data_IF_442962554063
#
_entry.id   IF_442962554063
#
_cell.length_a   1.000
_cell.length_b   1.000
_cell.length_c   1.000
_cell.angle_alpha   90.00
_cell.angle_beta   90.00
_cell.angle_gamma   90.00
#
_symmetry.space_group_name_H-M   'P 1'
#
loop_
_entity.id
_entity.type
_entity.pdbx_description
1 polymer ?
#
# COMPACT_ATOMS: atom_id res chain seq x y z
N UNK A 1 -11.98 -6.71 3.82
CA UNK A 1 -10.27 -7.87 4.32
C UNK A 1 -9.48 -6.36 4.57
N UNK A 2 -8.43 -6.55 4.83
CA UNK A 2 -7.27 -5.43 4.94
C UNK A 2 -6.02 -5.63 4.00
N UNK A 3 -6.10 -4.71 3.06
CA UNK A 3 -4.88 -4.70 2.07
C UNK A 3 -3.02 -3.79 2.25
N UNK A 4 -2.27 -4.26 1.83
CA UNK A 4 -1.16 -3.36 2.24
C UNK A 4 -0.46 -3.27 0.35
N UNK A 5 -0.44 -1.93 0.04
CA UNK A 5 0.75 -2.16 -1.44
C UNK A 5 1.85 -1.43 -0.92
N UNK A 6 2.76 -1.81 -1.70
CA UNK A 6 3.80 -1.14 -1.98
C UNK A 6 3.66 -0.08 -3.28
N UNK A 7 3.58 1.40 -3.09
CA UNK A 7 3.92 1.93 -4.23
C UNK A 7 5.27 3.31 -3.97
N UNK A 8 5.58 2.97 -5.57
CA UNK A 8 6.66 4.52 -5.90
C UNK A 8 5.61 5.60 -6.68
N UNK A 9 6.42 6.70 -5.86
CA UNK A 9 5.80 8.03 -6.26
C UNK A 9 6.81 8.45 -7.62
N UNK A 10 5.89 9.81 -8.26
CA UNK A 10 7.02 10.21 -9.42
C UNK A 10 7.96 11.02 -9.08
N UNK A 11 8.10 11.59 -7.74
CA UNK A 11 9.60 11.52 -7.17
C UNK A 11 10.44 10.86 -6.40
N UNK A 12 10.25 9.44 -6.78
CA UNK A 12 11.42 8.48 -6.48
C UNK A 12 10.82 7.97 -4.98
N UNK A 13 9.75 8.51 -4.28
CA UNK A 13 9.17 8.33 -3.10
C UNK A 13 8.41 6.59 -2.95
N UNK A 14 9.06 6.19 -2.17
CA UNK A 14 8.68 5.00 -1.76
C UNK A 14 7.59 4.57 -0.79
N UNK A 15 6.52 4.33 -0.72
CA UNK A 15 5.32 4.46 0.21
C UNK A 15 4.52 3.27 0.53
N UNK A 16 4.06 2.94 1.30
CA UNK A 16 3.13 1.75 1.52
C UNK A 16 1.23 2.45 1.82
N UNK A 17 0.53 2.23 0.84
CA UNK A 17 -0.95 2.38 1.05
C UNK A 17 -1.45 1.08 1.64
N UNK A 18 -2.32 1.46 2.75
CA UNK A 18 -2.96 0.46 3.83
C UNK A 18 -4.51 0.76 3.68
N UNK A 19 -5.15 0.20 2.83
CA UNK A 19 -6.66 -0.07 2.20
C UNK A 19 -7.39 -1.32 2.89
N UNK A 20 -8.56 -0.76 2.33
CA UNK A 20 -9.78 -2.17 2.72
C UNK A 20 -10.62 -2.23 1.53
N UNK A 21 -10.58 -3.80 0.85
CA UNK A 21 -11.03 -4.13 0.03
C UNK A 21 -12.16 -5.52 0.08
N UNK A 22 -13.47 -5.61 -0.26
CA UNK A 22 -14.10 -7.05 -0.19
C UNK A 22 -13.51 -8.07 -0.28
N UNK A 23 -12.58 -8.69 -1.41
CA UNK A 23 -11.92 -9.88 -1.91
C UNK A 23 -10.51 -8.76 -2.40
N UNK A 24 -10.06 -9.88 -2.93
CA UNK A 24 -8.49 -10.07 -3.68
C UNK A 24 -8.95 -9.29 -4.56
N UNK A 25 -9.65 -9.47 -5.89
CA UNK A 25 -9.87 -9.42 -7.11
C UNK A 25 -10.41 -7.31 -6.74
N UNK A 26 -10.84 -7.47 -5.87
CA UNK A 26 -11.28 -5.96 -5.47
C UNK A 26 -10.12 -5.06 -5.26
N UNK A 27 -9.20 -5.63 -4.21
CA UNK A 27 -7.81 -5.19 -3.67
C UNK A 27 -6.94 -4.75 -5.33
N UNK A 28 -7.02 -6.36 -6.24
CA UNK A 28 -5.91 -6.14 -7.42
C UNK A 28 -6.86 -4.77 -8.24
N UNK A 29 -7.88 -4.54 -8.49
CA UNK A 29 -8.58 -3.79 -9.14
C UNK A 29 -8.39 -2.21 -8.82
N UNK A 30 -8.46 -1.86 -7.62
CA UNK A 30 -7.80 -0.70 -6.87
C UNK A 30 -6.49 -0.50 -7.07
N UNK A 31 -5.28 -1.09 -7.09
CA UNK A 31 -3.70 -1.19 -6.86
C UNK A 31 -3.93 -0.88 -8.75
N UNK A 32 -4.38 -1.60 -9.71
CA UNK A 32 -4.30 -1.32 -11.12
C UNK A 32 -5.08 0.33 -11.53
N UNK A 33 -6.29 0.79 -10.75
CA UNK A 33 -6.66 2.07 -10.79
C UNK A 33 -5.33 3.04 -10.55
N UNK A 34 -4.73 2.76 -9.16
CA UNK A 34 -3.55 3.51 -8.63
C UNK A 34 -2.72 3.95 -9.45
N UNK A 35 -2.13 2.99 -10.16
CA UNK A 35 -1.43 2.93 -11.19
C UNK A 35 -1.69 3.75 -12.11
N UNK A 36 -2.97 3.28 -12.84
CA UNK A 36 -3.30 4.16 -14.16
C UNK A 36 -3.65 5.69 -13.87
N UNK A 37 -4.71 6.08 -13.03
CA UNK A 37 -5.43 7.18 -12.64
C UNK A 37 -4.31 8.13 -12.09
N UNK A 38 -3.90 7.71 -11.17
CA UNK A 38 -2.61 8.65 -9.66
C UNK A 38 -1.67 8.96 -9.93
N UNK A 39 -1.01 8.25 -11.15
CA UNK A 39 0.58 8.47 -11.85
C UNK A 39 1.48 7.88 -10.83
N UNK A 40 0.97 6.77 -9.83
CA UNK A 40 1.88 5.91 -9.15
C UNK A 40 3.06 5.53 -10.23
N UNK A 41 4.30 5.31 -10.35
CA UNK A 41 4.84 4.36 -11.10
C UNK A 41 5.59 3.28 -11.13
N UNK A 42 4.87 2.73 -10.21
CA UNK A 42 4.83 1.21 -10.33
C UNK A 42 4.25 1.21 -8.32
N UNK A 43 3.01 0.10 -8.62
CA UNK A 43 2.46 -0.73 -7.25
C UNK A 43 3.10 -2.10 -7.26
N UNK A 44 3.77 -2.81 -6.50
CA UNK A 44 4.14 -3.93 -5.89
C UNK A 44 3.57 -4.60 -4.72
N UNK A 45 4.00 -5.73 -4.74
CA UNK A 45 3.67 -6.58 -3.30
C UNK A 45 2.19 -6.19 -2.85
N UNK A 46 1.12 -6.41 -3.12
CA UNK A 46 -0.34 -6.44 -3.07
C UNK A 46 -0.34 -8.05 -1.66
N UNK A 47 -0.70 -7.60 -0.22
CA UNK A 47 -0.64 -8.66 0.91
C UNK A 47 -2.04 -8.37 1.15
N UNK A 48 -2.74 -9.93 1.42
CA UNK A 48 -3.92 -9.30 2.87
C UNK A 48 -3.06 -9.17 4.12
N UNK A 49 -3.46 -8.11 5.49
CA UNK A 49 -3.26 -8.39 6.35
C UNK A 49 -4.34 -8.51 6.98
N UNK A 50 -4.01 -9.46 8.43
CA UNK A 50 -4.79 -9.71 9.19
C UNK A 50 -4.79 -9.12 10.25
N UNK A 51 -4.17 -8.42 11.00
CA UNK A 51 -4.09 -8.49 12.11
C UNK A 51 -3.15 -6.13 12.30
N UNK A 52 -2.85 -6.05 11.19
CA UNK A 52 -2.62 -4.75 11.25
C UNK A 52 -1.66 -4.29 11.98
N UNK A 53 -0.74 -5.12 12.41
CA UNK A 53 -0.14 -4.74 13.39
C UNK A 53 1.45 -4.09 12.82
N UNK A 54 2.17 -3.42 13.42
CA UNK A 54 3.16 -2.50 12.80
C UNK A 54 4.20 -4.38 12.48
N UNK A 55 4.69 -5.03 13.77
CA UNK A 55 5.08 -6.50 13.28
C UNK A 55 4.89 -7.17 12.51
N UNK A 56 3.69 -7.52 11.58
CA UNK A 56 3.37 -7.89 10.33
C UNK A 56 3.24 -7.29 9.19
N UNK A 57 3.75 -5.79 9.37
CA UNK A 57 4.25 -4.82 7.98
C UNK A 57 5.46 -4.89 8.15
N UNK A 58 6.03 -5.46 9.33
CA UNK A 58 7.68 -5.11 9.12
C UNK A 58 7.85 -6.58 8.53
N UNK A 59 7.46 -7.81 8.93
CA UNK A 59 7.31 -9.20 8.34
C UNK A 59 6.81 -8.92 7.27
N UNK A 60 5.65 -8.90 6.43
CA UNK A 60 5.22 -8.82 5.11
C UNK A 60 6.36 -7.93 4.20
N UNK A 61 6.60 -6.85 4.82
CA UNK A 61 7.56 -5.93 3.87
C UNK A 61 8.69 -5.42 4.63
N UNK A 62 9.93 -6.64 4.40
CA UNK A 62 10.92 -6.70 5.37
C UNK A 62 12.14 -5.10 4.77
N UNK A 63 11.58 -4.80 3.57
CA UNK A 63 12.75 -3.43 3.16
C UNK A 63 11.99 -2.60 3.46
N UNK A 64 10.73 -2.27 4.09
CA UNK A 64 10.29 -1.30 4.76
C UNK A 64 10.94 -0.67 5.71
N UNK A 65 11.61 -1.59 6.27
CA UNK A 65 12.68 -1.09 7.46
C UNK A 65 14.01 -0.06 7.01
N UNK A 66 14.87 -0.65 6.12
CA UNK A 66 15.34 -0.09 5.39
C UNK A 66 15.15 1.34 4.86
N UNK A 67 13.74 1.15 4.41
CA UNK A 67 13.38 2.53 3.20
C UNK A 67 12.84 3.50 4.18
N UNK A 68 12.26 3.06 5.60
CA UNK A 68 11.76 4.23 6.21
C UNK A 68 12.90 4.95 7.56
N UNK A 69 14.12 4.51 7.38
CA UNK A 69 15.23 4.94 7.57
C UNK A 69 15.56 6.04 6.28
N UNK A 70 15.85 5.85 5.39
CA UNK A 70 15.73 6.90 4.20
C UNK A 70 14.68 7.81 4.12
N UNK A 71 13.30 7.75 4.40
CA UNK A 71 12.73 8.90 4.45
C UNK A 71 11.42 8.87 3.98
N UNK A 72 10.82 7.48 3.90
CA UNK A 72 9.56 7.48 4.08
C UNK A 72 8.39 8.12 4.58
N UNK A 73 7.53 9.23 4.04
CA UNK A 73 6.31 9.63 4.50
C UNK A 73 5.61 8.79 4.35
N UNK A 74 4.73 8.50 5.74
CA UNK A 74 3.85 7.60 5.58
C UNK A 74 2.29 8.48 5.34
N UNK A 75 1.90 8.30 4.11
CA UNK A 75 0.45 8.65 4.00
C UNK A 75 -0.40 7.54 3.91
N UNK A 76 -1.23 7.67 4.98
CA UNK A 76 -2.30 6.84 5.06
C UNK A 76 -3.43 7.38 4.54
N UNK A 77 -3.84 6.66 3.25
CA UNK A 77 -5.04 7.35 2.27
C UNK A 77 -5.83 6.10 2.92
N UNK A 78 -7.13 6.82 3.99
CA UNK A 78 -8.51 5.74 4.39
C UNK A 78 -9.33 6.70 3.11
N UNK A 79 -9.72 5.33 2.35
CA UNK A 79 -10.61 5.57 1.39
C UNK A 79 -12.10 4.97 2.47
N UNK A 80 -12.57 6.09 2.81
CA UNK A 80 -14.24 5.84 3.23
C UNK A 80 -14.89 5.61 1.95
N UNK A 81 -15.48 4.24 2.04
CA UNK A 81 -16.39 3.92 0.91
C UNK A 81 -17.80 5.17 1.18
N UNK A 82 -18.01 5.99 0.27
CA UNK A 82 -19.33 6.70 -0.13
C UNK A 82 -20.08 5.66 -0.27
N UNK A 83 -21.18 5.41 0.49
CA UNK A 83 -22.37 4.69 0.34
C UNK A 83 -23.53 5.90 -0.06
#
# INVERSE_FOLDING_TARGET
MRFAVEYESSSGIIGLCLFSADDQEAAQKYVDEMTSKWGYYSTYNLKHISNCGMNELYQLYPGMNKRMRDGYKRRVVVSEGQG
#
